data_IF_456916051349
#
_entry.id   IF_456916051349
#
_cell.length_a   1.000
_cell.length_b   1.000
_cell.length_c   1.000
_cell.angle_alpha   90.00
_cell.angle_beta   90.00
_cell.angle_gamma   90.00
#
_symmetry.space_group_name_H-M   'P 1'
#
loop_
_entity.id
_entity.type
_entity.pdbx_description
1 polymer ?
#
# COMPACT_ATOMS: atom_id res chain seq x y z
N UNK A 1 25.09 -60.34 -20.17
CA UNK A 1 25.67 -59.40 -20.36
C UNK A 1 25.17 -58.08 -19.77
N UNK A 2 25.57 -58.45 -18.50
CA UNK A 2 24.57 -57.26 -17.27
C UNK A 2 26.13 -56.95 -16.03
N UNK A 3 27.55 -57.10 -16.25
CA UNK A 3 28.57 -56.98 -15.36
C UNK A 3 28.73 -55.22 -15.24
N UNK A 4 28.88 -54.99 -16.30
CA UNK A 4 29.39 -53.57 -16.41
C UNK A 4 28.51 -52.25 -16.46
N UNK A 5 27.36 -52.32 -15.64
CA UNK A 5 26.28 -51.36 -16.00
C UNK A 5 26.39 -51.06 -14.09
N UNK A 6 26.75 -52.02 -13.51
CA UNK A 6 26.80 -51.80 -12.11
C UNK A 6 28.02 -51.14 -11.39
N UNK A 7 29.40 -51.43 -12.26
CA UNK A 7 29.99 -50.98 -11.88
C UNK A 7 30.65 -49.12 -12.34
N UNK A 8 30.07 -48.79 -13.60
CA UNK A 8 30.30 -47.64 -14.11
C UNK A 8 29.27 -46.52 -12.45
N UNK A 9 28.01 -46.91 -12.25
CA UNK A 9 27.69 -46.31 -11.04
C UNK A 9 28.65 -46.43 -9.70
N UNK A 10 28.87 -47.47 -9.42
CA UNK A 10 30.02 -47.33 -8.13
C UNK A 10 31.14 -46.82 -8.36
N UNK A 11 31.84 -46.58 -9.93
CA UNK A 11 33.01 -45.47 -10.61
C UNK A 11 32.72 -44.33 -10.21
N UNK A 12 31.72 -43.56 -10.83
CA UNK A 12 31.03 -42.17 -10.47
C UNK A 12 30.66 -42.15 -8.84
N UNK A 13 30.64 -42.96 -7.99
CA UNK A 13 30.15 -42.68 -6.70
C UNK A 13 31.62 -42.52 -5.92
N UNK A 14 32.41 -43.22 -6.36
CA UNK A 14 33.76 -43.10 -5.84
C UNK A 14 34.50 -42.12 -6.47
N UNK A 15 34.74 -41.72 -7.15
CA UNK A 15 35.17 -40.51 -8.13
C UNK A 15 34.02 -38.84 -6.82
N UNK A 16 33.37 -39.18 -7.18
CA UNK A 16 32.26 -38.26 -6.45
C UNK A 16 32.59 -37.88 -5.10
N UNK A 17 32.84 -38.88 -4.38
CA UNK A 17 33.30 -39.15 -3.50
C UNK A 17 35.24 -38.77 -2.66
N UNK A 18 35.82 -39.10 -4.01
CA UNK A 18 37.07 -38.39 -4.34
C UNK A 18 36.90 -36.41 -4.42
N UNK A 19 36.00 -36.27 -4.34
CA UNK A 19 36.41 -34.66 -5.08
C UNK A 19 35.04 -34.50 -3.82
N UNK A 20 34.82 -34.59 -2.67
CA UNK A 20 33.58 -34.16 -1.66
C UNK A 20 33.86 -32.46 -1.63
N UNK A 21 34.77 -31.69 -1.46
CA UNK A 21 34.99 -30.38 -1.66
C UNK A 21 34.22 -29.87 -2.34
N UNK A 22 34.33 -30.65 -3.66
CA UNK A 22 33.45 -29.41 -5.14
C UNK A 22 32.22 -30.04 -4.80
N UNK A 23 31.75 -31.14 -4.36
CA UNK A 23 30.34 -31.69 -4.14
C UNK A 23 29.47 -31.06 -3.39
N UNK A 24 30.42 -30.90 -2.11
CA UNK A 24 29.77 -30.25 -1.25
C UNK A 24 29.32 -28.62 -1.19
N UNK A 25 30.30 -27.92 -1.85
CA UNK A 25 30.09 -26.29 -2.20
C UNK A 25 28.81 -26.19 -3.21
N UNK A 26 28.88 -27.81 -4.52
CA UNK A 26 27.69 -27.47 -5.00
C UNK A 26 26.33 -27.75 -4.67
N UNK A 27 26.22 -28.78 -3.26
CA UNK A 27 25.11 -28.60 -2.91
C UNK A 27 24.87 -27.60 -2.40
N UNK A 28 25.76 -26.63 -1.42
CA UNK A 28 25.41 -25.05 -0.53
C UNK A 28 25.19 -24.55 -1.18
N UNK A 29 25.74 -24.10 -2.27
CA UNK A 29 25.14 -23.36 -3.71
C UNK A 29 23.63 -23.36 -4.14
N UNK A 30 23.19 -24.63 -4.26
CA UNK A 30 21.70 -25.53 -4.93
C UNK A 30 21.13 -24.80 -3.54
N UNK A 31 21.46 -25.18 -2.38
CA UNK A 31 20.38 -24.86 -1.32
C UNK A 31 20.83 -22.97 -0.66
N UNK A 32 21.22 -22.55 -1.59
CA UNK A 32 21.71 -21.06 -1.11
C UNK A 32 20.39 -20.42 -2.07
N UNK A 33 20.87 -21.14 -3.34
CA UNK A 33 19.95 -20.49 -4.54
C UNK A 33 18.12 -20.77 -4.71
N UNK A 34 17.80 -22.15 -3.28
CA UNK A 34 16.87 -22.35 -3.04
C UNK A 34 16.26 -21.66 -2.03
N UNK A 35 16.86 -21.16 -1.20
CA UNK A 35 16.57 -20.51 0.27
C UNK A 35 16.20 -18.93 -0.46
N UNK A 36 17.15 -18.02 -1.31
CA UNK A 36 17.17 -16.92 -1.69
C UNK A 36 15.27 -16.76 -2.85
N UNK A 37 15.36 -18.00 -3.48
CA UNK A 37 14.12 -18.06 -4.49
C UNK A 37 12.51 -18.04 -3.18
N UNK A 38 13.06 -18.93 -2.69
CA UNK A 38 11.36 -19.02 -1.15
C UNK A 38 11.45 -17.79 -0.61
N UNK A 39 12.76 -17.09 -0.08
CA UNK A 39 12.64 -15.91 0.66
C UNK A 39 11.94 -14.44 -0.38
N UNK A 40 12.87 -14.50 -1.59
CA UNK A 40 11.97 -13.60 -2.65
C UNK A 40 10.39 -13.87 -2.78
N UNK A 41 10.21 -14.99 -2.94
CA UNK A 41 8.62 -15.42 -3.15
C UNK A 41 7.96 -14.85 -1.71
N UNK A 42 8.20 -15.16 -0.85
CA UNK A 42 7.81 -14.83 0.69
C UNK A 42 7.95 -13.05 0.82
N UNK A 43 8.78 -12.62 0.21
CA UNK A 43 9.03 -11.43 0.46
C UNK A 43 8.04 -10.58 -0.15
N UNK A 44 7.74 -11.02 -1.63
CA UNK A 44 6.97 -10.18 -2.53
C UNK A 44 5.29 -10.39 -2.34
N UNK A 45 5.00 -11.83 -1.68
CA UNK A 45 3.39 -12.01 -1.36
C UNK A 45 3.28 -10.79 -0.16
N UNK A 46 4.49 -10.64 0.91
CA UNK A 46 3.74 -9.92 1.71
C UNK A 46 3.96 -8.33 1.63
N UNK A 47 4.76 -8.46 0.43
CA UNK A 47 4.78 -6.77 -0.17
C UNK A 47 3.33 -6.53 -0.63
N UNK A 48 2.34 -7.41 -1.71
CA UNK A 48 1.16 -6.87 -2.60
C UNK A 48 0.62 -6.82 -1.37
N UNK A 49 -0.09 -7.22 0.01
CA UNK A 49 -0.70 -7.53 0.68
C UNK A 49 -0.33 -6.08 1.50
N UNK A 50 0.46 -5.40 1.99
CA UNK A 50 1.02 -4.11 2.43
C UNK A 50 0.48 -2.97 1.38
N UNK A 51 0.99 -3.06 0.15
CA UNK A 51 0.86 -2.24 -0.70
C UNK A 51 -0.98 -2.17 -1.10
N UNK A 52 -2.01 -3.58 -0.80
CA UNK A 52 -2.74 -3.16 -0.90
C UNK A 52 -4.07 -2.52 0.16
N UNK A 53 -3.20 -2.68 1.31
CA UNK A 53 -3.75 -1.83 2.87
C UNK A 53 -3.40 -0.36 2.51
N UNK A 54 -1.90 0.19 2.16
CA UNK A 54 -1.92 1.19 1.65
C UNK A 54 -2.33 1.99 0.70
N UNK A 55 -3.00 1.11 -0.15
CA UNK A 55 -3.84 2.17 -1.46
C UNK A 55 -5.10 2.22 -0.57
N UNK A 56 -5.60 0.93 0.00
CA UNK A 56 -6.99 1.53 0.80
C UNK A 56 -6.89 2.45 1.48
N UNK A 57 -5.88 2.76 2.51
CA UNK A 57 -5.58 4.17 3.24
C UNK A 57 -5.74 5.40 2.65
N UNK A 58 -4.95 5.23 1.22
CA UNK A 58 -4.56 6.38 0.86
C UNK A 58 -6.25 6.72 -0.02
N UNK A 59 -7.29 5.87 -0.40
CA UNK A 59 -8.66 5.89 -1.25
C UNK A 59 -9.43 6.70 0.34
N UNK A 60 -9.36 5.93 1.06
CA UNK A 60 -10.14 6.45 2.73
C UNK A 60 -9.62 8.03 2.53
N UNK A 61 -8.25 8.62 2.85
CA UNK A 61 -7.98 9.86 2.67
C UNK A 61 -8.34 10.54 1.91
N UNK A 62 -8.53 9.97 0.18
CA UNK A 62 -9.31 11.36 -0.64
C UNK A 62 -10.48 11.58 -0.32
N UNK A 63 -11.33 10.13 0.27
CA UNK A 63 -13.08 10.61 0.64
C UNK A 63 -13.22 11.07 1.82
N UNK A 64 -12.38 11.01 2.88
CA UNK A 64 -12.51 11.96 3.87
C UNK A 64 -12.43 13.33 4.00
N UNK A 65 -11.31 13.84 2.86
CA UNK A 65 -11.03 15.04 2.29
C UNK A 65 -11.81 15.88 1.50
N UNK A 66 -12.98 14.87 0.47
CA UNK A 66 -14.11 15.20 -0.13
C UNK A 66 -15.22 15.91 0.65
N UNK A 67 -15.39 14.67 1.79
CA UNK A 67 -16.43 15.02 2.73
C UNK A 67 -16.02 16.28 3.75
N UNK A 68 -14.95 16.51 4.09
CA UNK A 68 -14.89 17.31 5.06
C UNK A 68 -15.45 19.01 3.69
N UNK A 69 -14.44 18.65 2.33
CA UNK A 69 -14.90 20.04 1.51
C UNK A 69 -16.79 19.92 1.54
N UNK A 70 -17.17 19.36 1.85
CA UNK A 70 -18.52 19.41 1.25
C UNK A 70 -19.13 19.57 2.22
N UNK A 71 -18.67 19.29 3.83
CA UNK A 71 -19.45 19.95 5.09
C UNK A 71 -18.72 21.30 5.20
N UNK A 72 -17.54 21.66 5.16
CA UNK A 72 -17.43 22.91 4.98
C UNK A 72 -18.17 24.12 3.82
N UNK A 73 -18.15 23.68 2.85
CA UNK A 73 -19.48 24.39 1.94
C UNK A 73 -20.45 24.41 2.38
N UNK A 74 -21.16 23.42 3.03
CA UNK A 74 -22.59 23.47 3.69
C UNK A 74 -22.71 24.24 4.98
N UNK A 75 -21.49 24.45 5.79
CA UNK A 75 -21.48 25.31 7.02
C UNK A 75 -21.25 26.76 6.69
N UNK A 76 -20.13 27.25 5.28
CA UNK A 76 -19.94 28.49 5.40
C UNK A 76 -20.99 29.62 5.34
N UNK A 77 -21.80 29.61 4.02
CA UNK A 77 -22.94 30.49 3.71
C UNK A 77 -24.29 29.88 4.38
N UNK A 78 -24.59 28.59 4.06
CA UNK A 78 -25.81 28.87 4.18
C UNK A 78 -26.44 28.34 5.61
N UNK A 79 -26.05 27.95 6.47
CA UNK A 79 -25.94 28.11 7.56
C UNK A 79 -26.06 29.39 8.75
N UNK A 80 -25.26 30.56 8.58
CA UNK A 80 -25.42 31.68 8.76
C UNK A 80 -26.11 32.45 8.27
N UNK A 81 -26.83 32.14 7.34
CA UNK A 81 -28.00 32.89 6.29
C UNK A 81 -29.28 32.30 6.82
N UNK A 82 -29.23 30.98 6.30
CA UNK A 82 -30.43 30.49 6.96
C UNK A 82 -30.90 30.73 8.51
N UNK A 83 -29.68 30.91 9.47
CA UNK A 83 -29.86 30.99 10.91
C UNK A 83 -30.26 32.74 11.25
N UNK A 84 -30.24 33.59 10.38
CA UNK A 84 -30.65 34.55 10.45
C UNK A 84 -31.72 34.99 10.04
N UNK A 85 -31.96 34.56 8.97
CA UNK A 85 -33.50 34.91 8.33
C UNK A 85 -34.49 34.14 8.97
N UNK A 86 -33.95 32.39 9.58
CA UNK A 86 -35.62 32.19 10.13
C UNK A 86 -35.56 32.43 11.76
N UNK A 87 -34.47 32.54 12.12
CA UNK A 87 -34.43 32.90 13.95
C UNK A 87 -34.31 34.39 13.89
N UNK A 88 -33.78 35.11 13.45
CA UNK A 88 -33.42 36.54 13.46
C UNK A 88 -34.65 37.53 12.57
N UNK A 89 -35.46 36.80 12.00
CA UNK A 89 -36.68 37.57 10.29
C UNK A 89 -35.35 38.42 10.30
N UNK A 90 -34.10 38.18 9.84
CA UNK A 90 -33.09 39.10 8.88
C UNK A 90 -33.80 38.99 7.34
N UNK A 91 -34.48 40.25 7.13
CA UNK A 91 -34.27 40.48 5.51
C UNK A 91 -33.44 41.40 5.22
N UNK A 92 -33.00 41.69 3.87
CA UNK A 92 -32.08 42.16 2.84
C UNK A 92 -32.83 43.50 3.03
N UNK A 93 -31.87 44.31 3.43
CA UNK A 93 -32.35 45.81 3.56
C UNK A 93 -32.49 46.40 1.81
N UNK A 94 -33.82 47.27 1.52
CA UNK A 94 -33.82 47.82 0.20
C UNK A 94 -33.02 48.81 0.19
N UNK A 95 -32.52 49.45 -1.38
CA UNK A 95 -31.02 50.58 -0.91
C UNK A 95 -31.95 52.33 -0.29
N UNK A 96 -33.16 52.10 -0.11
CA UNK A 96 -33.73 53.21 0.30
C UNK A 96 -33.56 53.22 2.03
N UNK A 97 -33.34 51.75 2.33
CA UNK A 97 -33.06 51.86 3.88
C UNK A 97 -31.23 52.18 4.42
N UNK A 98 -30.62 52.14 3.53
CA UNK A 98 -29.52 51.69 3.91
C UNK A 98 -28.73 52.63 4.79
N UNK A 99 -28.62 53.34 5.74
CA UNK A 99 -27.30 54.57 6.36
C UNK A 99 -25.73 54.06 6.63
N UNK A 100 -25.61 54.64 5.80
CA UNK A 100 -23.95 54.82 6.09
C UNK A 100 -23.67 55.54 7.33
N UNK A 101 -22.95 54.97 7.95
CA UNK A 101 -22.71 55.61 9.37
C UNK A 101 -20.85 55.62 8.98
N UNK A 102 -20.21 56.53 8.95
CA UNK A 102 -18.81 56.62 8.82
C UNK A 102 -18.17 56.48 10.19
N UNK A 103 -17.38 55.80 10.43
CA UNK A 103 -16.62 55.75 11.71
C UNK A 103 -15.23 56.69 12.05
N UNK A 104 -15.18 57.16 13.00
CA UNK A 104 -14.15 58.53 12.85
C UNK A 104 -12.56 57.76 12.71
#
# INVERSE_FOLDING_TARGET
MTDSQRSLSLLVFQDLWRHKGLFSMALINLCCAFAVILTVHHARQGNIVLEQLLERQDQLKVEYRHLLLEENSLAEHSRIERLASSRLQMIRPSPESEKVVRLP
#
